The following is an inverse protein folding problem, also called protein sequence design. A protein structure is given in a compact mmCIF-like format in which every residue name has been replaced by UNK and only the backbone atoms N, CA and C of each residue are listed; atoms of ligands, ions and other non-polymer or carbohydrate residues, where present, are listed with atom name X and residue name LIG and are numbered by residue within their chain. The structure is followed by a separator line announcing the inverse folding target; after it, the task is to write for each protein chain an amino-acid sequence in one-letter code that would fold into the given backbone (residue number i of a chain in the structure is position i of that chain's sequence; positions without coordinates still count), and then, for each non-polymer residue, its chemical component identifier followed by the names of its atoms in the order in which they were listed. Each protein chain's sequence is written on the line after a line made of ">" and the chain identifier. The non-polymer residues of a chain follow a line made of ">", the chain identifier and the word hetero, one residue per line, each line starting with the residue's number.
data_IF_796004008894
#
_entry.id   IF_796004008894
#
_cell.length_a   1.000
_cell.length_b   1.000
_cell.length_c   1.000
_cell.angle_alpha   90.00
_cell.angle_beta   90.00
_cell.angle_gamma   90.00
#
_symmetry.space_group_name_H-M   'P 1'
#
loop_
_entity.id
_entity.type
_entity.pdbx_description
1 polymer ?
#
# COMPACT_ATOMS: atom_id res chain seq x y z
N UNK A 1 -29.44 -50.29 4.86
CA UNK A 1 -30.25 -48.93 4.56
C UNK A 1 -30.08 -48.26 6.16
N UNK A 2 -29.44 -46.83 6.20
CA UNK A 2 -29.22 -46.04 5.12
C UNK A 2 -27.37 -45.55 6.29
N UNK A 3 -26.39 -45.04 4.98
CA UNK A 3 -25.44 -44.92 5.85
C UNK A 3 -25.47 -43.34 5.56
N UNK A 4 -25.06 -42.47 6.83
CA UNK A 4 -24.86 -41.13 6.41
C UNK A 4 -23.20 -40.96 6.19
N UNK A 5 -23.15 -40.68 5.02
CA UNK A 5 -21.91 -39.85 4.32
C UNK A 5 -21.87 -38.21 5.15
N UNK A 6 -21.21 -38.31 5.96
CA UNK A 6 -20.67 -37.21 6.86
C UNK A 6 -20.08 -36.17 5.30
N UNK A 7 -20.73 -35.60 4.32
CA UNK A 7 -19.42 -35.19 3.90
C UNK A 7 -18.87 -33.73 4.32
N UNK A 8 -17.04 -34.64 4.24
CA UNK A 8 -16.40 -33.56 4.99
C UNK A 8 -16.20 -32.26 3.83
N UNK A 9 -16.91 -30.64 4.38
CA UNK A 9 -16.33 -30.11 3.80
C UNK A 9 -15.13 -29.65 4.12
N UNK A 10 -13.82 -30.02 3.04
CA UNK A 10 -12.83 -29.22 3.23
C UNK A 10 -12.96 -28.00 2.76
N UNK A 11 -12.66 -27.60 4.22
CA UNK A 11 -12.73 -25.74 4.21
C UNK A 11 -11.44 -26.08 3.29
N UNK A 12 -10.93 -25.60 2.07
CA UNK A 12 -9.38 -25.42 1.30
C UNK A 12 -9.07 -24.21 2.13
N UNK A 13 -7.98 -24.09 3.01
CA UNK A 13 -7.41 -22.96 3.12
C UNK A 13 -6.50 -22.81 1.88
N UNK A 14 -7.02 -22.23 0.94
CA UNK A 14 -6.46 -21.53 -0.04
C UNK A 14 -5.66 -20.67 1.05
N UNK A 15 -4.13 -20.51 1.25
CA UNK A 15 -3.23 -19.67 2.08
C UNK A 15 -3.36 -18.84 2.05
N UNK A 16 -4.01 -17.96 3.33
CA UNK A 16 -4.37 -16.62 3.07
C UNK A 16 -3.05 -16.07 3.51
N UNK A 17 -2.21 -16.77 4.16
CA UNK A 17 -0.86 -16.17 4.13
C UNK A 17 0.12 -16.31 3.22
N UNK A 18 -0.36 -16.56 2.09
CA UNK A 18 0.55 -16.85 0.68
C UNK A 18 -0.13 -15.83 -0.29
N UNK A 19 -1.60 -15.02 -0.11
CA UNK A 19 -1.96 -14.22 -0.84
C UNK A 19 -2.09 -12.79 -0.37
N UNK A 20 -1.67 -13.04 1.33
CA UNK A 20 -1.35 -11.66 2.10
C UNK A 20 -0.10 -11.29 1.77
N UNK A 21 1.40 -12.41 1.59
CA UNK A 21 2.12 -11.94 1.43
C UNK A 21 2.16 -11.23 -0.36
N UNK A 22 2.07 -12.32 -1.20
CA UNK A 22 1.64 -11.60 -2.49
C UNK A 22 1.00 -10.52 -2.77
N UNK A 23 0.13 -9.81 -1.84
CA UNK A 23 -0.70 -8.62 -1.76
C UNK A 23 0.28 -7.55 -1.04
N UNK A 24 1.67 -7.90 -0.33
CA UNK A 24 2.65 -6.51 -0.06
C UNK A 24 3.51 -6.34 -1.02
N UNK A 25 3.82 -6.86 -2.30
CA UNK A 25 4.31 -6.60 -3.21
C UNK A 25 4.02 -5.34 -4.15
N UNK A 26 2.74 -5.04 -4.47
CA UNK A 26 1.83 -4.19 -4.77
C UNK A 26 1.52 -2.65 -3.72
N UNK A 27 2.00 -1.51 -4.21
CA UNK A 27 1.79 -0.70 -3.31
C UNK A 27 0.46 -0.80 -3.09
N UNK A 28 0.35 -0.72 -1.58
CA UNK A 28 -1.08 -0.49 -1.67
C UNK A 28 -1.86 -1.85 -0.89
N UNK A 29 -1.43 -2.73 -1.52
CA UNK A 29 -2.15 -4.02 -1.51
C UNK A 29 -2.16 -4.61 0.00
N UNK A 30 -1.30 -4.21 0.99
CA UNK A 30 -1.61 -4.52 2.36
C UNK A 30 -2.60 -3.46 3.11
N UNK A 31 -3.28 -2.51 1.97
CA UNK A 31 -3.97 -1.74 2.90
C UNK A 31 -5.74 -1.69 2.17
N UNK A 32 -5.32 -2.81 1.20
CA UNK A 32 -6.62 -3.38 0.59
C UNK A 32 -7.01 -5.05 1.46
N UNK A 33 -6.14 -5.34 2.05
CA UNK A 33 -6.13 -6.39 2.99
C UNK A 33 -6.35 -6.12 4.45
N UNK A 34 -6.25 -4.85 4.97
CA UNK A 34 -6.51 -3.94 6.28
C UNK A 34 -7.92 -3.13 6.05
N UNK A 35 -8.54 -3.40 4.44
CA UNK A 35 -9.83 -2.78 4.28
C UNK A 35 -9.65 -1.28 4.37
N UNK A 36 -8.46 -0.82 4.15
CA UNK A 36 -8.40 0.80 4.76
C UNK A 36 -8.11 1.28 2.75
N UNK A 37 -9.09 1.36 1.76
CA UNK A 37 -8.82 1.51 0.52
C UNK A 37 -9.05 3.01 0.59
N UNK A 38 -9.10 3.92 1.52
CA UNK A 38 -8.87 5.05 1.52
C UNK A 38 -7.64 6.00 1.45
N UNK A 39 -6.49 4.93 1.65
CA UNK A 39 -5.08 5.22 1.80
C UNK A 39 -4.49 5.21 0.01
N UNK A 40 -5.20 4.20 -0.07
CA UNK A 40 -4.94 3.75 -1.56
C UNK A 40 -4.57 4.70 -3.18
N UNK A 41 -5.74 5.52 -2.94
CA UNK A 41 -5.61 6.94 -3.62
C UNK A 41 -4.16 7.69 -3.24
N UNK A 42 -3.95 8.01 -1.97
CA UNK A 42 -2.91 8.77 -1.40
C UNK A 42 -1.41 8.24 -2.16
N UNK A 43 -1.48 6.45 -2.07
CA UNK A 43 -0.18 6.20 -1.92
C UNK A 43 0.15 6.43 -3.65
N UNK A 44 -0.65 5.75 -4.25
CA UNK A 44 -0.47 5.90 -5.93
C UNK A 44 -0.02 7.38 -6.54
N UNK A 45 -0.83 8.61 -5.95
CA UNK A 45 -1.20 9.70 -6.30
C UNK A 45 0.67 10.00 -5.81
N UNK A 46 1.17 9.53 -4.76
CA UNK A 46 2.59 10.05 -4.15
C UNK A 46 3.71 9.35 -5.09
N UNK A 47 3.00 8.00 -4.87
CA UNK A 47 4.66 7.47 -5.88
C UNK A 47 4.13 8.13 -7.80
N UNK A 48 2.59 8.36 -8.32
CA UNK A 48 3.10 8.37 -9.39
C UNK A 48 3.83 10.38 -9.45
N UNK A 49 3.30 11.27 -8.68
CA UNK A 49 4.10 12.40 -8.15
C UNK A 49 5.43 12.45 -8.36
N UNK A 50 6.09 11.45 -7.43
CA UNK A 50 7.72 10.94 -7.27
C UNK A 50 8.01 10.64 -8.84
N UNK A 51 7.55 9.80 -9.50
CA UNK A 51 8.25 9.11 -10.58
C UNK A 51 7.66 10.40 -11.68
N UNK A 52 6.82 11.50 -11.60
CA UNK A 52 6.81 12.16 -12.65
C UNK A 52 7.92 13.13 -12.62
N UNK A 53 8.27 13.39 -11.32
CA UNK A 53 9.89 14.27 -10.80
C UNK A 53 10.77 14.36 -11.43
N UNK A 54 11.26 12.83 -11.25
CA UNK A 54 12.25 11.55 -11.37
C UNK A 54 12.62 12.00 -13.18
N UNK A 55 11.05 12.07 -13.72
CA UNK A 55 11.26 11.72 -15.18
C UNK A 55 11.43 13.66 -15.71
N UNK A 56 11.41 14.40 -15.40
CA UNK A 56 10.96 15.64 -15.25
C UNK A 56 12.26 16.18 -14.87
N UNK A 57 12.85 15.54 -14.06
CA UNK A 57 14.33 16.10 -13.79
C UNK A 57 15.10 15.35 -14.73
N UNK A 58 14.67 14.23 -14.83
CA UNK A 58 15.76 13.31 -16.13
C UNK A 58 15.96 13.81 -17.83
N UNK A 59 14.95 14.33 -17.77
CA UNK A 59 14.53 14.97 -18.96
C UNK A 59 15.46 16.03 -19.22
N UNK A 60 15.07 17.05 -18.41
CA UNK A 60 15.95 18.47 -18.15
C UNK A 60 18.01 18.02 -17.59
N UNK A 61 17.80 17.61 -17.21
CA UNK A 61 19.18 16.96 -16.91
C UNK A 61 19.53 16.31 -18.59
N UNK A 62 19.33 15.69 -19.07
CA UNK A 62 19.78 15.72 -20.01
C UNK A 62 20.20 16.39 -21.89
N UNK A 63 18.58 16.81 -21.36
CA UNK A 63 18.80 18.38 -22.35
C UNK A 63 19.85 19.02 -22.39
N UNK A 64 20.13 19.67 -20.78
CA UNK A 64 21.37 20.30 -21.09
C UNK A 64 22.71 19.92 -20.70
N UNK A 65 22.64 18.97 -20.88
CA UNK A 65 23.75 17.69 -20.61
C UNK A 65 24.06 17.69 -21.87
N UNK A 66 23.23 17.72 -22.81
CA UNK A 66 23.68 17.46 -24.02
C UNK A 66 23.83 19.11 -24.74
N UNK A 67 23.63 19.77 -24.46
CA UNK A 67 23.62 20.99 -24.63
C UNK A 67 25.28 21.60 -24.53
N UNK A 68 25.99 21.14 -23.46
CA UNK A 68 26.87 21.71 -22.48
C UNK A 68 28.51 20.46 -23.41
N UNK A 69 28.10 19.15 -24.14
CA UNK A 69 28.48 18.65 -24.86
C UNK A 69 28.72 19.07 -26.26
N UNK A 70 27.07 19.91 -26.74
CA UNK A 70 27.39 20.25 -28.17
C UNK A 70 28.57 21.12 -28.24
N UNK A 71 28.12 22.29 -27.13
CA UNK A 71 29.03 23.76 -27.52
C UNK A 71 30.78 22.93 -26.58
N UNK A 72 30.58 21.83 -25.98
CA UNK A 72 32.26 21.86 -25.94
C UNK A 72 32.88 20.91 -27.51
N UNK A 73 32.06 20.54 -28.04
CA UNK A 73 32.27 19.83 -29.18
C UNK A 73 32.32 21.02 -30.61
N UNK A 74 32.44 22.22 -30.09
CA UNK A 74 32.23 23.38 -30.97
C UNK A 74 30.76 23.69 -32.17
N UNK A 75 29.91 23.43 -31.34
CA UNK A 75 28.47 23.42 -32.24
C UNK A 75 27.71 24.03 -31.59
N UNK A 76 26.74 24.69 -32.27
CA UNK A 76 25.86 25.53 -31.00
C UNK A 76 24.28 25.24 -30.62
N UNK A 77 23.98 25.31 -29.44
CA UNK A 77 23.27 24.69 -28.67
C UNK A 77 21.92 25.85 -28.43
N UNK A 78 20.96 25.26 -28.73
CA UNK A 78 19.45 26.34 -28.34
C UNK A 78 19.34 27.09 -26.88
N UNK A 79 20.92 27.09 -26.12
CA UNK A 79 20.79 28.17 -24.87
C UNK A 79 22.14 29.04 -24.84
N UNK A 80 22.57 29.13 -26.61
CA UNK A 80 24.00 29.74 -26.41
C UNK A 80 24.11 31.37 -26.28
N UNK A 81 22.76 32.26 -26.50
CA UNK A 81 23.00 33.21 -26.03
C UNK A 81 21.66 33.57 -24.54
N UNK A 82 21.82 32.55 -24.00
CA UNK A 82 21.00 32.55 -22.57
C UNK A 82 21.76 32.13 -21.41
N UNK A 83 22.70 30.65 -21.90
CA UNK A 83 23.48 30.61 -20.23
C UNK A 83 25.08 30.46 -20.97
N UNK A 84 25.52 31.13 -20.39
CA UNK A 84 27.78 30.62 -20.14
C UNK A 84 27.87 29.22 -19.73
N UNK A 85 28.50 28.87 -20.11
CA UNK A 85 29.32 27.24 -19.63
C UNK A 85 28.77 27.17 -18.15
N UNK A 86 29.24 28.04 -17.06
CA UNK A 86 29.20 27.90 -15.57
C UNK A 86 27.64 27.45 -15.29
N UNK A 87 26.96 28.52 -16.06
CA UNK A 87 25.38 28.49 -15.63
C UNK A 87 24.93 27.25 -16.24
N UNK A 88 24.95 26.95 -17.44
CA UNK A 88 24.77 25.53 -18.00
C UNK A 88 25.21 24.51 -17.23
N UNK A 89 26.57 24.19 -16.65
CA UNK A 89 26.98 23.40 -15.26
C UNK A 89 26.01 22.93 -14.45
N UNK A 90 25.43 24.50 -13.32
CA UNK A 90 24.83 24.90 -12.20
C UNK A 90 23.75 24.08 -12.70
N UNK A 91 23.19 24.59 -13.95
CA UNK A 91 22.00 23.70 -14.30
C UNK A 91 21.62 21.91 -14.46
N UNK A 92 22.43 22.03 -14.75
CA UNK A 92 22.93 20.36 -15.01
C UNK A 92 23.02 19.74 -13.34
N UNK A 93 23.85 20.44 -12.92
CA UNK A 93 24.07 19.89 -11.02
C UNK A 93 22.80 20.24 -10.19
N UNK A 94 22.01 20.91 -10.56
CA UNK A 94 20.37 20.99 -10.11
C UNK A 94 19.84 20.27 -10.64
N UNK A 95 19.74 19.80 -11.74
CA UNK A 95 18.93 18.89 -12.10
C UNK A 95 18.97 17.50 -11.87
N UNK A 96 20.63 17.17 -11.75
CA UNK A 96 21.26 15.90 -11.31
C UNK A 96 20.98 15.58 -9.65
N UNK A 97 20.73 16.32 -8.75
CA UNK A 97 20.70 16.49 -7.59
C UNK A 97 19.30 16.59 -7.25
N UNK A 98 18.33 17.10 -7.94
CA UNK A 98 17.31 16.86 -7.81
C UNK A 98 16.30 15.97 -8.46
N UNK A 99 16.97 14.86 -9.73
CA UNK A 99 16.04 13.67 -9.84
C UNK A 99 16.74 12.27 -8.59
N UNK A 100 18.28 12.72 -8.17
CA UNK A 100 18.23 11.64 -6.61
C UNK A 100 17.49 12.07 -5.69
N UNK A 101 17.18 13.24 -5.43
CA UNK A 101 16.50 13.50 -4.57
C UNK A 101 15.25 13.02 -4.38
N UNK A 102 14.33 13.28 -6.00
CA UNK A 102 13.56 12.62 -6.17
C UNK A 102 13.78 10.73 -6.19
N UNK A 103 14.58 10.31 -6.43
CA UNK A 103 14.19 8.74 -6.51
C UNK A 103 14.59 8.34 -4.83
N UNK A 104 15.31 9.49 -3.69
CA UNK A 104 14.93 9.74 -2.36
C UNK A 104 13.66 9.11 -1.65
N UNK A 105 13.29 9.83 -1.99
CA UNK A 105 11.46 10.28 -2.00
C UNK A 105 10.76 9.15 -1.92
N UNK A 106 10.81 8.67 -3.95
CA UNK A 106 10.28 7.51 -3.70
C UNK A 106 10.48 6.15 -3.73
N UNK A 107 11.71 6.43 -2.90
CA UNK A 107 11.99 4.96 -2.27
C UNK A 107 11.56 5.28 -0.81
N UNK A 108 11.85 6.58 -0.01
CA UNK A 108 11.28 6.95 1.37
C UNK A 108 9.60 6.30 1.12
N UNK A 109 8.81 7.00 0.14
CA UNK A 109 7.37 7.22 0.15
C UNK A 109 7.27 5.45 -0.20
N UNK A 110 7.75 4.35 -0.58
CA UNK A 110 7.59 2.90 -1.32
C UNK A 110 7.55 2.00 0.35
N UNK A 111 9.00 2.86 1.18
CA UNK A 111 9.33 1.98 2.72
C UNK A 111 8.06 2.69 3.99
N UNK A 112 7.90 3.56 3.90
CA UNK A 112 6.80 4.24 4.30
C UNK A 112 5.40 3.42 4.17
N UNK A 113 5.13 3.40 3.15
CA UNK A 113 3.82 2.02 2.45
C UNK A 113 4.12 1.05 3.31
N UNK A 114 5.36 0.12 3.37
CA UNK A 114 5.47 -0.71 3.71
C UNK A 114 5.06 -0.71 5.30
N UNK A 115 5.78 -0.39 5.71
CA UNK A 115 5.42 0.34 7.19
C UNK A 115 4.33 0.50 7.90
N UNK A 116 3.44 1.49 6.88
CA UNK A 116 2.28 1.64 7.82
C UNK A 116 1.30 0.93 7.58
N UNK A 117 0.90 -0.03 5.78
CA UNK A 117 0.92 -1.56 6.16
C UNK A 117 1.15 -2.51 7.62
N UNK A 118 2.42 -2.74 7.76
CA UNK A 118 2.36 -3.45 8.45
C UNK A 118 2.34 -3.36 10.34
N UNK A 119 2.23 -2.16 10.16
CA UNK A 119 1.54 -1.89 11.51
C UNK A 119 0.43 -1.88 11.75
N UNK A 120 -0.30 -1.84 10.49
CA UNK A 120 -1.60 -2.09 10.83
C UNK A 120 -2.29 -3.32 10.39
N UNK A 121 -1.38 -3.88 10.17
CA UNK A 121 -1.97 -5.48 10.19
C UNK A 121 -1.87 -6.33 11.09
N UNK A 122 -0.15 -5.84 12.34
CA UNK A 122 0.18 -6.94 13.35
C UNK A 122 -1.25 -6.14 14.00
N UNK A 123 -1.47 -4.87 14.25
CA UNK A 123 -2.51 -4.87 15.27
C UNK A 123 -3.88 -5.48 14.83
N UNK A 124 -4.30 -5.97 13.73
CA UNK A 124 -5.62 -6.37 13.70
C UNK A 124 -4.96 -7.92 14.50
N UNK A 125 -4.01 -8.16 14.09
CA UNK A 125 -3.93 -9.97 14.66
C UNK A 125 -3.78 -9.80 16.44
N UNK A 126 -3.56 -8.40 17.08
CA UNK A 126 -3.17 -8.56 18.46
C UNK A 126 -4.89 -8.10 18.83
N UNK A 127 -6.08 -7.62 17.86
CA UNK A 127 -7.46 -7.00 18.44
C UNK A 127 -8.56 -8.42 18.09
N UNK A 128 -7.66 -9.29 17.85
CA UNK A 128 -8.74 -10.54 17.39
C UNK A 128 -8.09 -11.89 18.10
N UNK A 129 -8.17 -11.42 19.73
CA UNK A 129 -7.97 -12.65 20.60
C UNK A 129 -10.06 -12.51 21.48
N UNK A 130 -10.91 -12.57 19.93
CA UNK A 130 -11.93 -12.67 20.41
C UNK A 130 -12.65 -13.94 20.33
N UNK A 131 -12.30 -14.20 21.35
CA UNK A 131 -12.90 -15.38 22.35
C UNK A 131 -14.47 -15.40 22.91
N UNK A 132 -15.04 -13.67 22.82
CA UNK A 132 -16.21 -13.43 22.77
C UNK A 132 -17.26 -13.67 21.58
N UNK A 133 -17.76 -14.94 21.65
CA UNK A 133 -18.81 -15.45 21.23
C UNK A 133 -20.37 -15.14 21.77
N UNK A 134 -21.08 -14.72 21.03
CA UNK A 134 -22.17 -13.85 21.58
C UNK A 134 -22.98 -15.14 21.01
N UNK A 135 -23.53 -15.89 21.79
CA UNK A 135 -24.47 -17.09 22.04
C UNK A 135 -25.79 -16.97 22.59
N UNK A 136 -26.62 -16.67 21.60
CA UNK A 136 -27.97 -16.28 22.07
C UNK A 136 -28.61 -17.62 21.47
N UNK A 137 -29.71 -18.56 22.24
CA UNK A 137 -30.00 -19.10 22.67
C UNK A 137 -31.61 -18.52 22.50
N UNK A 138 -32.67 -18.85 22.15
CA UNK A 138 -33.37 -19.08 23.10
C UNK A 138 -34.33 -20.33 22.92
N UNK A 139 -34.83 -19.92 25.04
CA UNK A 139 -35.16 -21.29 25.74
C UNK A 139 -36.62 -21.24 25.95
N UNK A 140 -37.52 -21.90 26.16
CA UNK A 140 -38.70 -21.88 26.46
C UNK A 140 -38.79 -22.26 27.70
N UNK A 141 -39.14 -21.15 28.47
CA UNK A 141 -39.51 -21.58 29.91
C UNK A 141 -41.28 -21.76 30.16
N UNK A 142 -41.80 -22.89 31.03
CA UNK A 142 -42.60 -23.38 31.37
C UNK A 142 -43.11 -22.73 32.71
N UNK A 143 -43.97 -21.08 32.84
CA UNK A 143 -44.15 -20.70 33.64
C UNK A 143 -45.64 -21.29 34.25
N UNK A 144 -45.83 -20.90 35.50
CA UNK A 144 -47.46 -21.28 36.07
C UNK A 144 -48.47 -20.42 35.48
N UNK A 145 -48.58 -19.56 34.77
CA UNK A 145 -48.96 -18.70 33.67
C UNK A 145 -49.27 -19.09 32.18
N UNK A 146 -48.23 -19.92 31.73
CA UNK A 146 -47.84 -20.33 29.96
C UNK A 146 -46.65 -20.88 29.86
N UNK A 147 -45.95 -20.92 28.46
CA UNK A 147 -44.85 -21.08 28.22
C UNK A 147 -45.08 -19.56 27.68
N UNK A 148 -43.25 -19.31 27.91
CA UNK A 148 -43.11 -18.28 27.88
C UNK A 148 -41.78 -18.51 26.47
N UNK A 149 -41.13 -17.49 26.01
CA UNK A 149 -40.41 -17.65 25.21
C UNK A 149 -39.07 -16.46 25.54
N UNK A 150 -37.92 -17.40 25.92
CA UNK A 150 -37.15 -15.71 26.72
C UNK A 150 -35.91 -16.42 26.22
N UNK A 151 -35.37 -14.91 25.78
CA UNK A 151 -34.18 -14.70 25.00
C UNK A 151 -32.85 -15.07 26.30
N UNK A 152 -31.80 -16.32 26.15
CA UNK A 152 -31.02 -16.76 27.18
C UNK A 152 -29.45 -15.85 26.90
N UNK A 153 -28.88 -14.78 27.31
CA UNK A 153 -27.38 -14.42 27.17
C UNK A 153 -26.68 -15.28 27.70
N UNK A 154 -25.65 -15.79 27.12
CA UNK A 154 -24.73 -16.79 28.00
C UNK A 154 -23.05 -15.68 27.22
N UNK A 155 -22.71 -15.62 28.51
CA UNK A 155 -21.19 -14.83 28.17
C UNK A 155 -20.14 -15.74 28.41
N UNK A 156 -19.00 -16.23 27.56
CA UNK A 156 -18.44 -16.85 28.25
C UNK A 156 -16.97 -15.94 27.87
N UNK A 157 -16.06 -16.34 29.17
CA UNK A 157 -15.05 -15.45 29.17
C UNK A 157 -13.51 -16.77 29.50
#
# INVERSE_FOLDING_TARGET
>A
MIGHSQSNESKTIKSAHKASILSAVVPGAGQVYNKKYWKVPIIYASLATSIYFIKDNQNKLTTYQDAYITRSNGGTDDYIDIYNNSQLLTIVDYYERNRDVSYIIAGAIYLLNIVDASVDAHLFDFDISEDLSLNTTPKIIDTPIGKTTVLSLKMNF
#
